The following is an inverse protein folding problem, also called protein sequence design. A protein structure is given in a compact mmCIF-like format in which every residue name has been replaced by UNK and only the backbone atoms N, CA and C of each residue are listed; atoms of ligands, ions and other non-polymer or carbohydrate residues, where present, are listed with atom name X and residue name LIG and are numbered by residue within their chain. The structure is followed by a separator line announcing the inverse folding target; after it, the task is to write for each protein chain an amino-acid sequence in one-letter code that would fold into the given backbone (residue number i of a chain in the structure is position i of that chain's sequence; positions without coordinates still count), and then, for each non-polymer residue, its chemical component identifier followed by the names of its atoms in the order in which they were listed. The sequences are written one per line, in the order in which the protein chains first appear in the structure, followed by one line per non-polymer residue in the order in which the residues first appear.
data_IF_386144186285
#
_entry.id   IF_386144186285
#
_cell.length_a   1.000
_cell.length_b   1.000
_cell.length_c   1.000
_cell.angle_alpha   90.00
_cell.angle_beta   90.00
_cell.angle_gamma   90.00
#
_symmetry.space_group_name_H-M   'P 1'
#
loop_
_entity.id
_entity.type
_entity.pdbx_description
1 polymer ?
#
# COMPACT_ATOMS: atom_id res chain seq x y z
N UNK A 1 9.25 13.52 12.26
CA UNK A 1 10.40 13.21 11.52
C UNK A 1 10.99 14.35 11.37
N UNK A 2 12.60 14.39 11.70
CA UNK A 2 13.28 15.27 10.82
C UNK A 2 14.32 15.15 10.02
N UNK A 3 14.59 15.95 8.70
CA UNK A 3 15.32 15.31 7.79
C UNK A 3 15.88 17.14 7.73
N UNK A 4 16.82 16.38 6.77
CA UNK A 4 18.38 17.22 6.73
C UNK A 4 18.98 17.03 4.93
N UNK A 5 19.06 17.98 3.86
CA UNK A 5 19.89 17.65 2.88
C UNK A 5 21.15 18.17 3.07
N UNK A 6 21.96 17.20 2.34
CA UNK A 6 23.36 17.57 2.14
C UNK A 6 23.81 17.77 0.76
N UNK A 7 24.64 18.74 0.27
CA UNK A 7 25.17 18.68 -1.14
C UNK A 7 26.48 18.24 -0.91
N UNK A 8 27.00 17.22 -1.30
CA UNK A 8 28.21 17.34 -1.05
C UNK A 8 29.50 16.68 -2.24
N UNK A 9 30.02 17.97 -2.39
CA UNK A 9 31.43 17.76 -3.62
C UNK A 9 32.16 17.20 -3.30
N UNK A 10 32.56 16.48 -1.97
CA UNK A 10 33.60 15.84 -1.83
C UNK A 10 33.66 15.12 -0.57
N UNK A 11 33.93 13.59 -0.41
CA UNK A 11 34.07 12.48 0.17
C UNK A 11 34.80 13.42 1.98
N UNK A 12 34.49 13.85 2.95
CA UNK A 12 35.39 14.07 3.79
C UNK A 12 34.47 14.85 4.89
N UNK A 13 34.44 16.53 5.21
CA UNK A 13 33.85 16.80 6.06
C UNK A 13 32.15 16.84 5.40
N UNK A 14 31.45 16.91 6.35
CA UNK A 14 29.33 16.70 5.77
C UNK A 14 29.61 18.76 6.11
N UNK A 15 29.19 19.43 5.16
CA UNK A 15 28.91 20.82 5.28
C UNK A 15 27.44 21.49 6.13
N UNK A 16 27.15 21.97 6.17
CA UNK A 16 26.20 22.71 6.60
C UNK A 16 24.98 22.19 5.62
N UNK A 17 23.85 21.71 6.48
CA UNK A 17 22.69 21.19 5.16
C UNK A 17 22.16 22.19 4.55
N UNK A 18 21.76 22.24 3.25
CA UNK A 18 21.25 23.25 2.33
C UNK A 18 20.18 23.02 2.87
N UNK A 19 19.34 22.44 3.03
CA UNK A 19 17.77 22.16 3.34
C UNK A 19 17.67 21.57 4.63
N UNK A 20 16.69 22.06 5.50
CA UNK A 20 16.32 21.09 6.50
C UNK A 20 14.45 21.09 6.56
N UNK A 21 13.74 20.19 6.92
CA UNK A 21 12.43 19.94 6.88
C UNK A 21 12.19 18.73 7.86
N UNK A 22 10.41 19.23 8.25
CA UNK A 22 9.89 17.79 8.70
C UNK A 22 8.78 17.34 8.00
N UNK A 23 9.08 16.15 8.12
CA UNK A 23 8.22 14.93 7.52
C UNK A 23 6.62 15.14 8.00
N UNK A 24 5.63 16.40 7.43
CA UNK A 24 4.09 15.53 7.89
C UNK A 24 3.61 14.47 7.11
N UNK A 25 3.26 13.70 8.23
CA UNK A 25 2.11 12.30 7.64
C UNK A 25 1.01 12.86 8.21
N UNK A 26 0.37 13.05 6.75
CA UNK A 26 -1.00 13.25 6.60
C UNK A 26 -1.49 11.74 7.33
N UNK A 27 -2.27 11.66 8.46
CA UNK A 27 -3.35 10.47 8.63
C UNK A 27 -4.33 10.48 8.27
N UNK A 28 -5.16 11.28 7.68
CA UNK A 28 -6.51 11.52 6.20
C UNK A 28 -6.17 10.33 6.04
N UNK A 29 -6.94 9.15 6.32
CA UNK A 29 -8.28 7.98 5.97
C UNK A 29 -8.99 8.33 4.65
N UNK A 30 -7.94 8.19 3.56
CA UNK A 30 -8.82 8.17 2.32
C UNK A 30 -9.51 7.02 2.02
N UNK A 31 -10.48 7.67 1.59
CA UNK A 31 -11.82 6.10 1.81
C UNK A 31 -11.53 4.97 1.22
N UNK A 32 -10.66 4.05 2.05
CA UNK A 32 -10.26 2.57 1.20
C UNK A 32 -11.25 2.08 0.73
N UNK A 33 -12.13 2.40 0.30
CA UNK A 33 -12.96 1.90 -0.35
C UNK A 33 -13.32 1.69 -1.99
N UNK A 34 -12.96 0.48 -2.52
CA UNK A 34 -12.44 0.14 -3.73
C UNK A 34 -14.12 -0.11 -4.73
N UNK A 35 -14.76 -0.48 -5.64
CA UNK A 35 -15.86 -0.88 -6.36
C UNK A 35 -15.16 -1.56 -7.30
N UNK A 36 -15.54 -2.85 -7.21
CA UNK A 36 -15.49 -3.20 -8.82
C UNK A 36 -16.58 -3.75 -9.48
N UNK A 37 -16.54 -3.79 -10.51
CA UNK A 37 -17.57 -3.70 -11.42
C UNK A 37 -17.48 -5.32 -12.17
N UNK A 38 -18.41 -6.35 -11.78
CA UNK A 38 -18.34 -7.70 -11.87
C UNK A 38 -18.64 -8.08 -12.95
N UNK A 39 -19.19 -7.26 -13.83
CA UNK A 39 -19.52 -7.44 -15.98
C UNK A 39 -17.24 -6.96 -16.47
N UNK A 40 -17.21 -6.32 -15.68
CA UNK A 40 -15.80 -6.12 -15.86
C UNK A 40 -14.75 -7.28 -15.59
N UNK A 41 -14.85 -7.71 -14.04
CA UNK A 41 -14.20 -8.67 -13.61
C UNK A 41 -14.45 -10.30 -14.31
N UNK A 42 -15.61 -10.53 -14.23
CA UNK A 42 -15.92 -11.61 -15.01
C UNK A 42 -16.07 -12.07 -16.30
N UNK A 43 -15.52 -10.45 -16.96
CA UNK A 43 -15.58 -10.53 -18.73
C UNK A 43 -17.06 -10.40 -19.49
N UNK A 44 -17.70 -10.26 -18.55
CA UNK A 44 -19.42 -10.41 -18.68
C UNK A 44 -19.97 -8.71 -19.70
N UNK A 45 -20.43 -9.00 -20.51
CA UNK A 45 -20.53 -7.83 -21.77
C UNK A 45 -21.62 -7.10 -20.70
N UNK A 46 -21.98 -5.54 -20.26
CA UNK A 46 -22.21 -4.87 -20.28
C UNK A 46 -23.69 -4.56 -20.33
N UNK A 47 -24.68 -5.03 -19.26
CA UNK A 47 -26.06 -5.01 -19.64
C UNK A 47 -26.76 -6.84 -20.10
N UNK A 48 -25.31 -7.63 -20.16
CA UNK A 48 -26.04 -9.05 -19.96
C UNK A 48 -25.78 -9.58 -18.53
N UNK A 49 -27.04 -10.60 -18.27
CA UNK A 49 -26.93 -10.53 -16.68
C UNK A 49 -26.29 -11.23 -16.11
N UNK A 50 -25.77 -11.00 -15.01
CA UNK A 50 -24.58 -11.78 -14.08
C UNK A 50 -25.24 -13.21 -13.86
N UNK A 51 -24.11 -14.06 -13.40
CA UNK A 51 -24.82 -15.40 -12.92
C UNK A 51 -25.73 -15.11 -11.32
N UNK A 52 -26.57 -16.12 -11.09
CA UNK A 52 -27.27 -16.20 -9.85
C UNK A 52 -25.98 -15.95 -8.46
N UNK A 53 -26.44 -14.93 -8.32
CA UNK A 53 -25.85 -14.70 -6.47
C UNK A 53 -24.21 -13.99 -6.73
N UNK A 54 -24.38 -12.75 -7.88
CA UNK A 54 -23.16 -12.37 -8.11
C UNK A 54 -24.04 -10.99 -8.18
N UNK A 55 -23.38 -9.84 -6.92
CA UNK A 55 -23.78 -8.76 -7.04
C UNK A 55 -23.11 -8.35 -7.78
N UNK A 56 -23.60 -7.09 -9.01
CA UNK A 56 -22.98 -6.36 -9.86
C UNK A 56 -21.83 -5.35 -9.26
N UNK A 57 -21.48 -5.05 -8.14
CA UNK A 57 -20.51 -4.15 -7.75
C UNK A 57 -19.84 -4.69 -6.21
N UNK A 58 -18.91 -5.03 -6.17
CA UNK A 58 -18.06 -5.59 -5.05
C UNK A 58 -17.60 -4.73 -4.92
N UNK A 59 -18.24 -4.21 -3.36
CA UNK A 59 -17.27 -2.97 -2.79
C UNK A 59 -15.87 -3.74 -1.37
N UNK A 60 -14.86 -3.27 -1.75
CA UNK A 60 -13.55 -3.94 -1.23
C UNK A 60 -12.71 -2.93 -0.44
N UNK A 61 -12.75 -3.59 1.00
CA UNK A 61 -12.20 -2.17 1.44
C UNK A 61 -10.59 -2.88 1.64
N UNK A 62 -9.64 -1.42 1.00
CA UNK A 62 -8.16 -1.67 0.78
C UNK A 62 -7.64 -2.03 2.20
N UNK A 63 -7.62 -0.80 3.42
CA UNK A 63 -7.51 -1.06 4.20
C UNK A 63 -7.28 -2.54 4.78
N UNK A 64 -8.33 -3.63 4.92
CA UNK A 64 -8.37 -4.73 5.50
C UNK A 64 -7.55 -5.82 4.58
N UNK A 65 -7.71 -5.54 3.24
CA UNK A 65 -6.62 -6.28 2.23
C UNK A 65 -5.61 -5.89 2.74
N UNK A 66 -5.25 -4.76 2.65
CA UNK A 66 -3.19 -4.14 3.48
C UNK A 66 -3.19 -4.89 4.56
N UNK A 67 -3.44 -4.86 5.73
CA UNK A 67 -3.48 -4.98 6.97
C UNK A 67 -2.82 -7.05 6.56
N UNK A 68 -4.40 -7.44 5.76
CA UNK A 68 -4.24 -9.05 5.96
C UNK A 68 -2.75 -9.27 5.26
N UNK A 69 -2.24 -8.40 3.75
CA UNK A 69 -1.34 -8.80 2.83
C UNK A 69 0.36 -8.68 3.68
N UNK A 70 -0.04 -7.25 4.72
CA UNK A 70 1.47 -7.09 5.46
C UNK A 70 1.74 -8.34 6.52
N UNK A 71 0.20 -8.79 7.23
CA UNK A 71 0.39 -9.74 8.39
C UNK A 71 0.71 -10.95 7.98
N UNK A 72 0.62 -10.96 6.24
CA UNK A 72 0.85 -12.84 6.00
C UNK A 72 2.32 -12.70 5.46
N UNK A 73 2.95 -11.23 4.81
CA UNK A 73 4.17 -10.83 4.75
C UNK A 73 5.46 -11.24 6.20
N UNK A 74 4.52 -10.76 7.30
CA UNK A 74 5.55 -10.44 8.04
C UNK A 74 5.18 -12.24 9.48
N UNK A 75 4.26 -12.92 8.78
CA UNK A 75 4.19 -14.10 9.44
C UNK A 75 5.29 -15.36 8.97
N UNK A 76 5.39 -14.90 7.21
CA UNK A 76 6.74 -15.78 6.39
C UNK A 76 8.10 -15.31 6.82
N UNK A 77 8.66 -14.38 7.27
CA UNK A 77 9.65 -14.19 8.01
C UNK A 77 9.99 -14.88 9.47
N UNK A 78 9.26 -15.59 9.83
CA UNK A 78 9.71 -16.07 11.17
C UNK A 78 9.89 -18.11 11.39
N UNK A 79 9.59 -18.28 9.71
CA UNK A 79 10.23 -19.56 9.61
C UNK A 79 11.40 -19.63 9.03
N UNK A 80 12.44 -18.77 9.43
CA UNK A 80 13.66 -19.37 8.79
C UNK A 80 14.41 -19.79 10.53
N UNK A 81 14.23 -20.63 11.11
CA UNK A 81 14.24 -21.52 12.19
C UNK A 81 15.14 -22.59 11.78
N UNK A 82 16.53 -22.04 11.91
CA UNK A 82 17.49 -23.41 12.57
C UNK A 82 17.48 -24.48 12.05
N UNK A 83 17.89 -25.18 10.87
CA UNK A 83 18.65 -26.39 10.77
C UNK A 83 20.23 -26.11 11.13
N UNK A 84 20.45 -26.27 12.06
CA UNK A 84 21.86 -27.13 12.42
C UNK A 84 22.22 -26.92 13.45
#
# INVERSE_FOLDING_TARGET
MQYALYDIAALGTLPAPTTTGTFRRNTAETDANVSFDMHRILSILQGQALPPGVNPIAVVNLRVIMDLVIDNIRGHHGSCHRRY
#
